data_IF_451990995614
#
_entry.id   IF_451990995614
#
_cell.length_a   1.000
_cell.length_b   1.000
_cell.length_c   1.000
_cell.angle_alpha   90.00
_cell.angle_beta   90.00
_cell.angle_gamma   90.00
#
_symmetry.space_group_name_H-M   'P 1'
#
loop_
_entity.id
_entity.type
_entity.pdbx_description
1 polymer ?
#
# COMPACT_ATOMS: atom_id res chain seq x y z
N UNK A 1 33.07 -5.55 -23.07
CA UNK A 1 31.56 -6.41 -23.22
C UNK A 1 30.82 -5.17 -23.56
N UNK A 2 29.83 -5.52 -24.26
CA UNK A 2 28.54 -4.33 -24.18
C UNK A 2 27.66 -4.31 -22.96
N UNK A 3 27.34 -3.19 -22.81
CA UNK A 3 26.84 -2.55 -21.54
C UNK A 3 25.12 -3.87 -21.75
N UNK A 4 25.00 -4.49 -20.42
CA UNK A 4 23.45 -5.17 -20.66
C UNK A 4 22.87 -3.85 -20.07
N UNK A 5 21.55 -4.40 -21.38
CA UNK A 5 20.08 -3.79 -21.71
C UNK A 5 19.49 -3.29 -19.73
N UNK A 6 19.28 -2.59 -19.61
CA UNK A 6 18.30 -2.39 -18.45
C UNK A 6 17.13 -3.52 -18.70
N UNK A 7 16.47 -3.95 -19.51
CA UNK A 7 15.77 -4.62 -19.77
C UNK A 7 16.60 -6.59 -18.96
N UNK A 8 17.74 -6.63 -20.07
CA UNK A 8 18.44 -7.61 -19.03
C UNK A 8 18.76 -7.71 -17.89
N UNK A 9 19.50 -6.62 -17.46
CA UNK A 9 19.84 -6.66 -15.91
C UNK A 9 18.40 -6.46 -15.11
N UNK A 10 16.99 -6.27 -15.20
CA UNK A 10 15.80 -6.29 -14.62
C UNK A 10 15.53 -8.41 -14.80
N UNK A 11 15.96 -8.84 -15.84
CA UNK A 11 15.44 -10.36 -16.21
C UNK A 11 15.98 -11.22 -14.79
N UNK A 12 18.00 -10.62 -15.13
CA UNK A 12 18.49 -11.55 -13.91
C UNK A 12 17.94 -11.31 -12.76
N UNK A 13 17.90 -10.02 -12.08
CA UNK A 13 16.72 -10.15 -10.91
C UNK A 13 15.98 -10.88 -10.51
N UNK A 14 15.03 -10.91 -11.04
CA UNK A 14 14.13 -11.27 -11.51
C UNK A 14 14.19 -12.80 -11.46
N UNK A 15 14.72 -13.44 -12.31
CA UNK A 15 15.28 -14.55 -12.26
C UNK A 15 16.04 -15.42 -10.79
N UNK A 16 16.30 -14.59 -10.20
CA UNK A 16 17.12 -14.37 -8.90
C UNK A 16 16.13 -14.30 -7.66
N UNK A 17 15.36 -13.73 -7.50
CA UNK A 17 14.28 -13.68 -6.57
C UNK A 17 13.41 -14.37 -6.96
N UNK A 18 13.06 -15.49 -7.90
CA UNK A 18 12.78 -16.51 -8.38
C UNK A 18 13.38 -17.77 -7.62
N UNK A 19 14.56 -17.88 -7.00
CA UNK A 19 15.32 -18.62 -6.80
C UNK A 19 15.88 -19.69 -8.27
N UNK A 20 15.88 -19.27 -9.48
CA UNK A 20 16.75 -19.57 -10.34
C UNK A 20 17.56 -19.74 -10.39
N UNK A 21 18.96 -20.64 -10.52
CA UNK A 21 19.83 -21.17 -10.57
C UNK A 21 20.97 -20.26 -11.46
N UNK A 22 21.53 -19.42 -11.47
CA UNK A 22 22.40 -18.68 -12.14
C UNK A 22 22.96 -18.84 -13.43
N UNK A 23 23.16 -20.59 -13.61
CA UNK A 23 23.11 -21.36 -14.81
C UNK A 23 21.81 -20.55 -15.53
N UNK A 24 21.09 -21.36 -15.51
CA UNK A 24 19.35 -21.30 -16.25
C UNK A 24 19.25 -19.39 -16.61
N UNK A 25 19.62 -19.16 -15.26
CA UNK A 25 19.23 -17.15 -15.78
C UNK A 25 20.33 -17.04 -17.21
N UNK A 26 21.71 -17.39 -17.04
CA UNK A 26 22.84 -17.07 -18.08
C UNK A 26 22.00 -17.62 -19.77
N UNK A 27 21.73 -19.10 -19.58
CA UNK A 27 21.34 -19.98 -20.84
C UNK A 27 20.09 -19.03 -21.05
N UNK A 28 18.70 -18.52 -20.62
CA UNK A 28 17.69 -18.04 -20.77
C UNK A 28 17.82 -16.62 -21.29
N UNK A 29 18.83 -15.52 -20.65
CA UNK A 29 19.10 -14.61 -21.35
C UNK A 29 20.37 -14.43 -22.26
N UNK A 30 20.45 -15.46 -22.30
CA UNK A 30 21.90 -15.32 -23.31
C UNK A 30 23.51 -14.50 -22.50
N UNK A 31 23.56 -14.38 -21.85
CA UNK A 31 24.29 -13.43 -20.98
C UNK A 31 25.36 -14.57 -20.22
N UNK A 32 26.44 -14.20 -19.89
CA UNK A 32 27.73 -14.77 -19.33
C UNK A 32 27.49 -14.53 -17.64
N UNK A 33 27.46 -15.77 -17.03
CA UNK A 33 27.47 -15.62 -15.70
C UNK A 33 28.34 -14.83 -14.79
N UNK A 34 29.01 -14.06 -15.40
CA UNK A 34 30.00 -13.23 -14.62
C UNK A 34 29.00 -11.96 -14.73
N UNK A 35 28.39 -11.39 -15.85
CA UNK A 35 27.70 -10.42 -16.05
C UNK A 35 26.59 -10.69 -14.92
N UNK A 36 25.64 -11.77 -14.88
CA UNK A 36 24.66 -11.92 -13.54
C UNK A 36 25.40 -11.50 -12.62
N UNK A 37 26.33 -11.65 -11.93
CA UNK A 37 27.41 -11.80 -11.05
C UNK A 37 27.46 -10.37 -10.29
N UNK A 38 27.96 -9.49 -11.49
CA UNK A 38 28.17 -8.22 -11.21
C UNK A 38 26.71 -7.51 -11.18
N UNK A 39 25.70 -7.78 -11.87
CA UNK A 39 24.63 -7.39 -11.78
C UNK A 39 23.57 -7.51 -9.93
N UNK A 40 24.41 -8.77 -9.61
CA UNK A 40 23.60 -9.23 -8.33
C UNK A 40 24.49 -8.55 -7.42
N UNK A 41 25.65 -8.25 -7.70
CA UNK A 41 27.11 -7.44 -6.30
C UNK A 41 26.10 -6.14 -6.22
N UNK A 42 25.75 -5.76 -7.31
CA UNK A 42 25.16 -4.19 -6.96
C UNK A 42 24.00 -4.34 -6.61
N UNK A 43 23.03 -5.07 -7.23
CA UNK A 43 21.54 -5.27 -6.33
C UNK A 43 22.01 -5.52 -4.82
N UNK A 44 22.48 -5.95 -4.03
CA UNK A 44 22.80 -6.37 -2.95
C UNK A 44 23.65 -4.72 -2.10
N UNK A 45 23.95 -3.67 -2.65
CA UNK A 45 24.27 -2.62 -2.33
C UNK A 45 22.77 -2.24 -2.47
N UNK A 46 21.57 -2.03 -3.29
CA UNK A 46 20.51 -1.44 -3.36
C UNK A 46 19.56 -1.74 -2.77
N UNK A 47 19.78 -2.92 -2.10
CA UNK A 47 18.66 -3.54 -0.58
C UNK A 47 18.97 -2.90 0.66
N UNK A 48 20.29 -2.50 0.59
CA UNK A 48 20.57 -1.61 2.42
C UNK A 48 20.06 -0.03 1.99
N UNK A 49 19.78 0.66 0.58
CA UNK A 49 19.54 2.06 0.63
C UNK A 49 17.68 2.31 0.06
N UNK A 50 17.15 2.77 0.88
CA UNK A 50 15.54 2.94 1.07
C UNK A 50 14.82 3.70 -0.03
N UNK A 51 15.63 4.22 -1.11
CA UNK A 51 15.47 4.84 -2.75
C UNK A 51 14.91 3.36 -3.18
N UNK A 52 15.31 2.30 -2.95
CA UNK A 52 15.10 1.02 -3.96
C UNK A 52 13.88 0.10 -3.73
N UNK A 53 13.12 0.24 -2.02
CA UNK A 53 12.36 0.01 -2.35
C UNK A 53 11.24 0.89 -3.24
N UNK A 54 11.26 1.55 -3.19
CA UNK A 54 10.60 2.95 -3.91
C UNK A 54 10.36 1.90 -5.21
N UNK A 55 11.92 2.18 -5.89
CA UNK A 55 11.89 1.42 -7.08
C UNK A 55 11.50 0.37 -7.35
N UNK A 56 11.60 -0.45 -7.04
CA UNK A 56 11.26 -2.18 -6.87
C UNK A 56 9.65 -1.88 -7.13
N UNK A 57 9.13 -1.44 -5.77
CA UNK A 57 8.00 -1.66 -5.47
C UNK A 57 6.71 -0.84 -7.28
N UNK A 58 7.32 0.63 -7.55
CA UNK A 58 7.27 1.42 -8.94
C UNK A 58 7.13 0.02 -9.98
N UNK A 59 7.99 -0.59 -9.76
CA UNK A 59 8.63 -1.92 -11.23
C UNK A 59 7.44 -2.71 -11.08
N UNK A 60 6.90 -3.50 -9.59
CA UNK A 60 6.00 -4.00 -9.42
C UNK A 60 4.48 -3.97 -10.08
N UNK A 61 3.87 -2.16 -9.57
CA UNK A 61 3.18 -1.99 -10.58
C UNK A 61 3.23 -2.10 -11.61
N UNK A 62 4.20 -1.24 -12.26
CA UNK A 62 4.53 -0.99 -13.87
C UNK A 62 4.46 -2.60 -14.27
N UNK A 63 5.10 -3.73 -14.12
CA UNK A 63 5.26 -4.65 -14.46
C UNK A 63 3.65 -5.76 -14.65
N UNK A 64 2.92 -5.58 -13.55
CA UNK A 64 1.96 -6.02 -13.63
C UNK A 64 0.76 -4.99 -14.37
N UNK A 65 0.86 -3.91 -14.39
CA UNK A 65 -0.13 -3.57 -15.74
C UNK A 65 0.11 -3.74 -16.77
N UNK A 66 1.71 -3.79 -17.17
CA UNK A 66 2.23 -3.87 -18.47
C UNK A 66 2.30 -5.44 -19.29
N UNK A 67 2.66 -6.57 -17.99
CA UNK A 67 3.11 -8.18 -18.59
C UNK A 67 1.99 -9.08 -19.24
N UNK A 68 0.66 -8.59 -18.19
CA UNK A 68 -0.45 -9.32 -17.81
C UNK A 68 -2.09 -8.84 -18.72
N UNK A 69 -1.99 -7.89 -19.00
CA UNK A 69 -3.05 -6.64 -19.31
C UNK A 69 -4.52 -7.17 -18.45
N UNK A 70 -4.35 -7.54 -17.37
CA UNK A 70 -4.72 -7.77 -16.39
C UNK A 70 -5.18 -6.57 -15.19
N UNK A 71 -6.63 -6.05 -15.33
CA UNK A 71 -6.48 -4.82 -14.02
C UNK A 71 -6.36 -5.12 -12.90
N UNK A 72 -5.48 -4.50 -12.14
CA UNK A 72 -5.27 -4.32 -10.67
C UNK A 72 -6.65 -4.55 -9.75
N UNK A 73 -7.20 -5.94 -9.18
CA UNK A 73 -8.74 -5.53 -8.92
C UNK A 73 -8.63 -5.76 -7.05
N UNK A 74 -9.33 -4.90 -7.03
CA UNK A 74 -9.55 -4.10 -5.21
C UNK A 74 -8.03 -3.70 -4.29
N UNK A 75 -7.64 -2.84 -4.12
CA UNK A 75 -6.74 -2.07 -3.18
C UNK A 75 -7.54 -2.20 -2.09
N UNK A 76 -7.21 -2.54 -0.93
CA UNK A 76 -7.44 -2.47 0.45
C UNK A 76 -6.28 -2.26 1.13
N UNK A 77 -6.50 -0.98 1.96
CA UNK A 77 -5.59 -0.18 2.78
C UNK A 77 -6.29 0.33 4.04
N UNK A 78 -6.17 0.06 4.96
CA UNK A 78 -6.67 0.01 6.96
C UNK A 78 -6.25 1.71 6.47
N UNK A 79 -7.03 2.70 6.80
CA UNK A 79 -6.77 3.70 7.59
C UNK A 79 -7.73 4.19 8.78
N UNK A 80 -7.23 5.02 9.57
CA UNK A 80 -7.22 5.82 10.81
C UNK A 80 -7.69 6.98 10.63
N UNK A 81 -9.06 7.31 10.20
CA UNK A 81 -9.64 8.26 10.70
C UNK A 81 -10.09 8.86 12.40
N UNK A 82 -8.51 10.20 12.15
CA UNK A 82 -9.07 10.95 13.88
C UNK A 82 -9.99 11.45 14.07
N UNK A 83 -10.49 11.82 14.88
CA UNK A 83 -11.69 13.19 15.03
C UNK A 83 -10.43 14.55 15.49
N UNK A 84 -10.80 15.68 14.70
CA UNK A 84 -10.74 16.84 14.62
C UNK A 84 -8.95 17.12 15.24
N UNK A 85 -8.76 18.18 14.60
CA UNK A 85 -7.72 18.83 15.19
C UNK A 85 -6.33 18.16 15.16
N UNK A 86 -5.90 17.85 14.43
CA UNK A 86 -3.96 18.22 13.95
C UNK A 86 -4.08 18.45 12.42
N UNK A 87 -3.54 19.39 12.32
CA UNK A 87 -3.71 19.84 11.04
C UNK A 87 -4.52 21.26 10.07
N UNK A 88 -5.27 21.83 10.77
CA UNK A 88 -5.06 23.50 11.20
C UNK A 88 -3.88 23.92 11.54
N UNK A 89 -3.08 24.45 11.07
CA UNK A 89 -2.17 24.91 10.35
C UNK A 89 -2.94 26.34 10.38
N UNK A 90 -3.56 26.67 11.21
CA UNK A 90 -4.25 27.99 11.20
C UNK A 90 -3.17 29.19 11.21
N UNK A 91 -2.47 29.41 10.12
CA UNK A 91 -1.85 30.47 10.36
C UNK A 91 -2.33 31.90 11.23
N UNK A 92 -1.59 32.16 11.93
CA UNK A 92 -2.01 33.31 12.52
C UNK A 92 -0.79 35.07 12.22
N UNK A 93 -1.82 35.23 11.92
CA UNK A 93 -0.78 37.07 11.73
C UNK A 93 -0.42 37.38 13.05
N UNK A 94 0.94 37.42 14.16
CA UNK A 94 1.41 37.84 15.05
C UNK A 94 1.93 38.69 14.89
N UNK A 95 2.61 39.71 16.00
CA UNK A 95 3.86 40.55 16.21
C UNK A 95 4.69 39.64 16.73
N UNK A 96 6.40 39.90 16.93
CA UNK A 96 7.03 39.16 17.70
C UNK A 96 6.65 39.65 19.34
N UNK A 97 6.77 38.13 19.82
CA UNK A 97 6.46 38.37 22.05
C UNK A 97 4.82 37.72 21.53
N UNK A 98 4.11 37.68 21.01
CA UNK A 98 3.32 36.57 20.87
C UNK A 98 2.80 35.24 20.66
N UNK A 99 4.33 35.12 20.91
CA UNK A 99 4.50 33.43 20.28
C UNK A 99 3.26 32.12 21.25
N UNK A 100 3.23 32.95 22.52
CA UNK A 100 2.23 31.89 23.94
C UNK A 100 1.27 32.65 24.01
N UNK A 101 0.37 34.05 23.44
CA UNK A 101 -0.69 34.62 22.95
C UNK A 101 -1.79 33.52 22.75
N UNK A 102 -3.25 32.93 23.72
CA UNK A 102 -3.92 31.99 24.06
C UNK A 102 -4.32 32.39 22.07
N UNK A 103 -4.83 33.18 21.74
CA UNK A 103 -5.33 33.66 20.43
C UNK A 103 -4.49 33.40 19.57
N UNK A 104 -3.23 33.25 19.48
CA UNK A 104 -2.10 32.75 18.78
C UNK A 104 -1.59 30.89 18.51
N UNK A 105 -2.01 30.18 19.67
CA UNK A 105 -1.78 29.04 19.83
C UNK A 105 -2.84 28.26 20.08
N UNK A 106 -2.59 26.74 19.48
CA UNK A 106 -3.97 25.85 19.45
C UNK A 106 -3.11 24.57 20.40
N UNK A 107 -4.10 24.82 21.24
CA UNK A 107 -4.03 23.61 22.34
C UNK A 107 -3.92 22.07 21.34
N UNK A 108 -3.00 20.84 21.14
CA UNK A 108 -2.89 19.89 20.58
C UNK A 108 -3.35 18.70 21.93
N UNK A 109 -4.04 17.39 21.76
CA UNK A 109 -4.06 16.46 22.91
C UNK A 109 -3.08 15.40 21.89
N UNK A 110 -2.48 14.52 22.84
CA UNK A 110 -2.04 13.48 22.40
C UNK A 110 -2.11 12.26 22.17
N UNK A 111 -4.03 12.16 22.80
CA UNK A 111 -4.75 11.19 22.12
C UNK A 111 -5.94 11.83 21.72
N UNK A 112 -6.52 11.84 20.74
CA UNK A 112 -7.64 12.19 20.27
C UNK A 112 -8.67 11.32 20.04
N UNK A 113 -9.76 11.26 19.90
CA UNK A 113 -10.73 10.29 19.40
C UNK A 113 -9.90 9.75 17.99
N UNK A 114 -10.35 8.61 17.84
CA UNK A 114 -10.31 8.42 16.13
C UNK A 114 -11.15 6.91 15.85
N UNK A 115 -11.74 7.28 14.90
CA UNK A 115 -12.49 5.84 14.08
C UNK A 115 -11.65 5.29 12.88
N UNK A 116 -11.73 3.90 13.22
CA UNK A 116 -11.03 3.19 11.99
C UNK A 116 -11.69 2.78 11.08
N UNK A 117 -11.74 3.33 9.48
CA UNK A 117 -12.44 2.43 8.39
C UNK A 117 -11.74 1.70 7.80
N UNK A 118 -12.74 0.65 6.99
CA UNK A 118 -12.05 -0.61 6.30
C UNK A 118 -13.04 0.12 4.93
N UNK A 119 -11.84 0.07 3.89
CA UNK A 119 -12.73 0.37 2.45
C UNK A 119 -11.47 -0.03 1.46
N UNK A 120 -12.59 -0.42 0.05
CA UNK A 120 -11.61 -0.67 -0.89
C UNK A 120 -12.43 -0.07 -2.15
N UNK A 121 -11.30 -0.38 -3.12
CA UNK A 121 -11.62 0.20 -4.47
C UNK A 121 -11.26 -0.63 -5.54
N UNK A 122 -12.09 -0.41 -6.62
CA UNK A 122 -11.10 -1.16 -8.15
C UNK A 122 -11.32 -0.11 -9.37
N UNK A 123 -10.66 -0.36 -10.10
CA UNK A 123 -11.15 0.05 -11.64
C UNK A 123 -12.22 0.06 -12.13
N UNK A 124 -13.03 -0.67 -11.43
CA UNK A 124 -14.73 -0.88 -11.96
C UNK A 124 -15.78 0.15 -10.70
N UNK A 125 -14.97 0.30 -10.07
CA UNK A 125 -15.80 1.44 -8.67
C UNK A 125 -14.94 1.48 -7.58
N UNK A 126 -15.87 2.02 -6.47
CA UNK A 126 -15.50 1.99 -5.07
C UNK A 126 -16.39 0.92 -4.24
N UNK A 127 -15.59 0.14 -3.44
CA UNK A 127 -16.62 -0.74 -2.45
C UNK A 127 -16.79 -0.13 -1.56
N UNK A 128 -17.37 -0.82 -0.37
CA UNK A 128 -17.35 -0.80 0.82
C UNK A 128 -16.64 0.02 1.75
N UNK A 129 -17.25 1.30 2.56
CA UNK A 129 -16.46 1.82 3.65
C UNK A 129 -17.26 1.42 4.69
N UNK A 130 -16.17 0.59 5.81
CA UNK A 130 -16.85 0.31 6.97
C UNK A 130 -16.40 0.71 8.34
N UNK A 131 -17.22 1.17 9.13
CA UNK A 131 -16.52 1.37 10.28
C UNK A 131 -16.17 0.11 11.38
N UNK A 132 -15.01 0.12 11.48
CA UNK A 132 -14.64 -0.63 12.76
C UNK A 132 -14.50 -0.34 13.86
N UNK A 133 -15.22 -1.04 14.73
CA UNK A 133 -15.29 -0.97 16.13
C UNK A 133 -14.22 -1.23 17.39
N UNK A 134 -13.24 -0.24 17.80
CA UNK A 134 -11.99 -1.22 19.03
C UNK A 134 -10.77 -1.48 18.28
N UNK A 135 -10.57 -2.34 19.02
CA UNK A 135 -8.90 -2.96 18.42
C UNK A 135 -9.35 -3.68 17.27
N UNK A 136 -8.54 -3.25 15.44
CA UNK A 136 -8.34 -4.25 14.31
C UNK A 136 -7.23 -5.18 15.09
N UNK A 137 -7.99 -6.62 15.19
CA UNK A 137 -7.12 -7.91 15.44
C UNK A 137 -6.94 -8.85 13.96
N UNK A 138 -6.15 -9.61 13.85
CA UNK A 138 -6.64 -10.50 13.10
C UNK A 138 -7.60 -11.19 12.80
N UNK A 139 -7.95 -11.07 13.82
CA UNK A 139 -9.80 -11.92 13.54
C UNK A 139 -10.55 -10.80 12.69
N UNK A 140 -10.33 -9.44 13.62
CA UNK A 140 -11.09 -8.62 12.91
C UNK A 140 -10.63 -8.56 10.95
N UNK A 141 -10.20 -8.45 11.09
CA UNK A 141 -9.36 -8.91 9.49
C UNK A 141 -10.19 -9.92 9.03
N UNK A 142 -9.61 -11.35 9.18
CA UNK A 142 -10.48 -11.84 8.66
C UNK A 142 -12.36 -11.89 8.57
N UNK A 143 -12.51 -11.92 9.26
CA UNK A 143 -13.94 -11.37 9.12
C UNK A 143 -14.32 -10.30 7.98
N UNK A 144 -13.12 -9.07 7.95
CA UNK A 144 -13.76 -8.63 6.97
C UNK A 144 -12.66 -8.90 5.46
N UNK A 145 -12.29 -9.68 5.20
CA UNK A 145 -11.86 -10.46 4.57
C UNK A 145 -13.53 -11.75 3.80
N UNK A 146 -14.24 -12.25 4.88
CA UNK A 146 -14.98 -12.95 4.36
C UNK A 146 -16.41 -12.52 3.80
N UNK A 147 -16.93 -11.34 4.93
CA UNK A 147 -18.02 -10.43 5.19
C UNK A 147 -17.94 -9.36 3.81
N UNK A 148 -16.58 -8.61 3.17
CA UNK A 148 -16.59 -7.87 2.53
C UNK A 148 -15.87 -7.51 1.27
N UNK A 149 -14.64 -8.61 1.52
CA UNK A 149 -13.32 -8.51 0.52
C UNK A 149 -13.86 -9.71 -0.69
N UNK A 150 -14.35 -10.61 -0.47
CA UNK A 150 -14.81 -11.70 -0.62
C UNK A 150 -16.49 -11.32 -1.61
N UNK A 151 -17.27 -10.77 -1.26
CA UNK A 151 -18.16 -10.30 -2.17
C UNK A 151 -18.03 -9.26 -3.03
N UNK A 152 -17.49 -8.26 -2.64
CA UNK A 152 -16.58 -7.14 -3.70
C UNK A 152 -15.92 -7.59 -4.76
N UNK A 153 -15.03 -8.65 -4.46
CA UNK A 153 -13.80 -9.43 -5.49
C UNK A 153 -15.10 -10.29 -6.63
N UNK A 154 -16.32 -10.86 -5.70
CA UNK A 154 -16.44 -11.39 -6.76
C UNK A 154 -18.01 -10.55 -8.03
N UNK A 155 -18.70 -9.08 -6.92
CA UNK A 155 -18.91 -8.74 -7.67
C UNK A 155 -18.47 -8.16 -8.87
N UNK A 156 -17.43 -7.25 -8.76
CA UNK A 156 -16.28 -6.40 -9.75
C UNK A 156 -15.68 -7.44 -10.27
N UNK A 157 -15.29 -9.04 -9.90
CA UNK A 157 -14.46 -9.90 -11.01
C UNK A 157 -15.42 -11.10 -10.95
N UNK A 158 -16.57 -11.35 -11.29
CA UNK A 158 -17.05 -12.21 -11.42
C UNK A 158 -16.62 -13.93 -12.64
N UNK A 159 -15.62 -13.11 -13.72
CA UNK A 159 -15.10 -13.92 -14.56
C UNK A 159 -13.70 -14.07 -13.63
N UNK A 160 -13.24 -14.06 -12.59
CA UNK A 160 -11.88 -14.41 -12.31
C UNK A 160 -10.86 -13.23 -12.60
N UNK A 161 -9.26 -13.65 -12.78
CA UNK A 161 -8.63 -12.81 -13.02
C UNK A 161 -8.30 -11.75 -11.91
N UNK A 162 -8.78 -11.95 -10.20
CA UNK A 162 -8.11 -11.34 -9.28
C UNK A 162 -7.21 -11.01 -8.25
N UNK A 163 -6.86 -10.06 -8.50
CA UNK A 163 -4.98 -10.44 -7.00
C UNK A 163 -5.49 -8.96 -6.18
N UNK A 164 -5.64 -8.93 -5.03
CA UNK A 164 -6.14 -8.60 -3.92
C UNK A 164 -4.89 -7.48 -3.34
N UNK A 165 -4.53 -6.30 -3.00
CA UNK A 165 -3.50 -5.55 -2.73
C UNK A 165 -4.29 -4.99 -1.34
N UNK A 166 -3.48 -5.62 -0.52
CA UNK A 166 -2.89 -5.10 0.84
C UNK A 166 -1.61 -4.72 1.43
N UNK A 167 -1.39 -3.81 2.76
CA UNK A 167 -0.36 -3.74 3.27
C UNK A 167 -0.26 -4.83 4.60
N UNK A 168 1.29 -5.19 4.45
CA UNK A 168 1.79 -5.57 5.55
C UNK A 168 1.29 -5.13 7.00
N UNK A 169 0.73 -4.54 7.26
CA UNK A 169 -0.03 -4.47 9.00
C UNK A 169 0.07 -5.77 9.69
N UNK A 170 0.41 -5.68 10.79
CA UNK A 170 0.51 -6.89 11.18
C UNK A 170 -0.58 -7.85 11.63
N UNK A 171 -2.39 -7.00 11.85
CA UNK A 171 -3.33 -7.92 11.96
C UNK A 171 -3.12 -8.45 10.29
N UNK A 172 -3.38 -7.72 9.07
CA UNK A 172 -3.06 -8.78 7.82
C UNK A 172 -2.24 -10.10 7.48
N UNK A 173 -1.10 -9.68 8.14
CA UNK A 173 -0.06 -10.85 8.24
C UNK A 173 -0.60 -11.85 9.10
N UNK A 174 -1.60 -12.08 9.83
CA UNK A 174 -1.70 -12.70 11.02
C UNK A 174 -1.87 -14.55 10.63
N UNK A 175 -1.71 -15.35 11.13
CA UNK A 175 -2.03 -16.65 10.96
C UNK A 175 -3.59 -16.92 10.59
N UNK A 176 -4.37 -16.54 11.43
CA UNK A 176 -6.18 -16.36 11.05
C UNK A 176 -6.86 -15.84 9.41
N UNK A 177 -5.81 -14.59 9.37
CA UNK A 177 -6.21 -13.75 8.09
C UNK A 177 -5.14 -14.60 7.19
N UNK A 178 -4.24 -15.29 6.93
CA UNK A 178 -3.68 -16.22 5.88
C UNK A 178 -4.32 -17.12 5.55
N UNK A 179 -5.10 -17.65 6.61
CA UNK A 179 -5.93 -18.90 6.22
C UNK A 179 -7.37 -18.73 6.00
N UNK A 180 -8.05 -17.51 6.35
CA UNK A 180 -8.98 -16.56 5.63
C UNK A 180 -8.94 -16.50 4.15
N UNK A 181 -7.65 -15.96 3.36
CA UNK A 181 -6.91 -15.65 2.27
C UNK A 181 -7.24 -17.35 1.53
N UNK A 182 -6.63 -17.96 2.12
CA UNK A 182 -6.25 -19.12 1.44
C UNK A 182 -7.51 -20.02 1.51
N UNK A 183 -8.62 -20.52 2.44
CA UNK A 183 -9.53 -20.20 1.96
C UNK A 183 -10.36 -19.77 0.92
N UNK A 184 -10.48 -18.96 0.69
CA UNK A 184 -11.55 -17.54 0.30
C UNK A 184 -10.31 -17.71 -2.01
N UNK A 185 -9.48 -18.65 -1.83
CA UNK A 185 -8.62 -18.41 -2.68
C UNK A 185 -8.15 -17.32 -3.42
N UNK A 186 -8.03 -16.15 -2.32
CA UNK A 186 -7.65 -14.80 -2.70
C UNK A 186 -6.21 -14.81 -2.87
N UNK A 187 -6.11 -14.44 -4.56
CA UNK A 187 -4.30 -14.36 -4.51
C UNK A 187 -4.18 -12.44 -4.34
N UNK A 188 -3.41 -12.52 -3.28
CA UNK A 188 -2.82 -11.12 -2.68
C UNK A 188 -1.47 -10.75 -3.40
N UNK A 189 -1.55 -9.88 -4.02
CA UNK A 189 -0.12 -9.02 -4.23
C UNK A 189 0.73 -8.99 -3.28
N UNK A 190 2.14 -8.95 -3.37
CA UNK A 190 3.50 -9.00 -2.37
C UNK A 190 3.62 -7.44 -2.42
N UNK A 191 3.12 -6.77 -1.31
CA UNK A 191 3.60 -5.62 -0.76
C UNK A 191 5.04 -5.14 -0.56
N UNK A 192 5.12 -4.16 -0.75
CA UNK A 192 6.98 -4.21 0.00
C UNK A 192 6.74 -3.18 0.56
N UNK A 193 7.43 -3.42 2.13
CA UNK A 193 7.10 -2.85 3.56
C UNK A 193 7.15 -1.47 3.52
N UNK A 194 6.52 -0.60 4.21
CA UNK A 194 6.94 1.08 4.57
C UNK A 194 6.49 1.50 2.82
N UNK A 195 5.61 1.42 1.66
CA UNK A 195 5.43 1.90 0.63
C UNK A 195 3.68 2.32 0.61
N UNK A 196 3.27 3.63 0.97
CA UNK A 196 2.03 3.96 0.91
C UNK A 196 2.25 4.64 -0.29
N UNK A 197 3.01 5.37 -0.50
CA UNK A 197 3.21 5.89 -1.97
C UNK A 197 2.66 5.40 -3.26
N UNK A 198 2.44 4.29 -2.86
CA UNK A 198 2.50 3.24 -3.97
C UNK A 198 1.02 2.88 -4.18
N UNK A 199 0.33 3.03 -2.76
CA UNK A 199 -1.19 2.95 -2.67
C UNK A 199 -1.99 3.60 -3.34
N UNK A 200 -2.74 3.73 -4.43
CA UNK A 200 -3.34 4.69 -4.93
C UNK A 200 -4.65 5.29 -3.94
N UNK A 201 -5.32 4.26 -2.92
CA UNK A 201 -6.37 4.22 -2.00
C UNK A 201 -5.93 5.77 -0.88
N UNK A 202 -4.61 6.08 -0.72
CA UNK A 202 -4.11 6.97 -0.21
C UNK A 202 -4.54 8.11 -0.46
N UNK A 203 -4.74 8.52 -2.30
CA UNK A 203 -4.99 9.51 -2.59
C UNK A 203 -6.51 9.56 -2.78
N UNK A 204 -7.05 8.56 -2.90
CA UNK A 204 -8.66 8.71 -2.35
C UNK A 204 -9.09 9.24 -0.69
N UNK A 205 -8.11 8.96 0.25
CA UNK A 205 -8.26 9.40 1.35
C UNK A 205 -8.10 10.74 1.97
N UNK A 206 -6.68 11.04 1.18
CA UNK A 206 -6.23 12.19 1.41
C UNK A 206 -7.50 13.21 0.91
N UNK A 207 -8.30 13.12 -0.37
CA UNK A 207 -9.49 14.17 -0.78
C UNK A 207 -10.46 13.70 0.07
N UNK A 208 -10.64 12.85 0.93
CA UNK A 208 -11.90 12.73 1.46
C UNK A 208 -11.77 13.36 2.84
N UNK A 209 -10.19 13.44 3.45
CA UNK A 209 -10.09 14.06 4.48
C UNK A 209 -9.92 15.52 4.55
N UNK A 210 -9.71 15.80 2.94
CA UNK A 210 -9.88 17.63 2.66
C UNK A 210 -11.56 17.31 2.34
N UNK A 211 -12.02 16.88 2.02
CA UNK A 211 -13.35 17.11 2.01
C UNK A 211 -14.25 17.16 3.47
N UNK A 212 -13.76 16.54 4.60
CA UNK A 212 -14.48 16.31 6.09
C UNK A 212 -13.78 17.61 6.36
N UNK A 213 -12.56 18.23 6.38
CA UNK A 213 -11.71 19.22 6.97
C UNK A 213 -12.50 20.73 6.11
N UNK A 214 -12.88 20.52 4.99
CA UNK A 214 -13.97 21.86 4.57
C UNK A 214 -15.37 22.07 4.81
N UNK A 215 -15.63 21.13 5.87
CA UNK A 215 -17.30 20.45 5.81
C UNK A 215 -17.28 22.05 6.92
N UNK A 216 -18.46 22.95 7.28
CA UNK A 216 -18.76 23.79 7.80
C UNK A 216 -20.94 23.29 8.38
N UNK A 217 -20.82 23.35 9.40
CA UNK A 217 -19.45 23.52 10.51
C UNK A 217 -19.02 21.93 10.60
N UNK A 218 -17.85 22.33 11.55
CA UNK A 218 -17.26 21.18 11.58
C UNK A 218 -17.76 19.86 12.00
N UNK A 219 -17.57 18.78 11.74
CA UNK A 219 -17.60 17.37 12.35
C UNK A 219 -17.70 17.37 13.71
N UNK A 220 -18.65 17.13 14.34
CA UNK A 220 -18.63 17.03 15.93
C UNK A 220 -18.16 15.26 16.84
N UNK A 221 -18.67 14.40 15.39
CA UNK A 221 -18.91 13.28 16.48
C UNK A 221 -18.00 12.16 14.73
N UNK A 222 -17.14 12.64 14.88
CA UNK A 222 -16.49 11.52 14.08
C UNK A 222 -15.55 10.78 14.96
#
# INVERSE_FOLDING_TARGET
>A
MKPLTPKTRYAIIYGYNCKQSGRLIAENLRCSKTAIYDVLKHFSFIQENGENRQLCSKKIATVWTSRKKQPISAITIRHNLKKFQQGRNRRVWREPGEELNPDCVAVTVKHSFSRIFWDCFSWRGLGLIVLLKGLVTGQTHAKIIQDYVVPTLDEHFPHGNRIFQEDNAPPHCSKVTMAAREDAKIVVLQWPAQSPDLNPIENMWAEMKGMVYRRDPSPSNI
#
